data_IF_624925061184
#
_entry.id   IF_624925061184
#
_cell.length_a   1.000
_cell.length_b   1.000
_cell.length_c   1.000
_cell.angle_alpha   90.00
_cell.angle_beta   90.00
_cell.angle_gamma   90.00
#
_symmetry.space_group_name_H-M   'P 1'
#
loop_
_entity.id
_entity.type
_entity.pdbx_description
1 polymer ?
#
# COMPACT_ATOMS: atom_id res chain seq x y z
N UNK A 1 -7.30 -28.86 38.37
CA UNK A 1 -7.72 -29.65 36.75
C UNK A 1 -8.55 -28.50 36.18
N UNK A 2 -7.78 -27.72 35.35
CA UNK A 2 -8.66 -27.14 34.22
C UNK A 2 -8.43 -27.22 33.38
N UNK A 3 -9.47 -27.75 32.11
CA UNK A 3 -9.20 -28.28 30.96
C UNK A 3 -8.88 -27.49 29.97
N UNK A 4 -7.91 -28.33 28.96
CA UNK A 4 -7.36 -27.59 28.24
C UNK A 4 -8.22 -27.18 26.97
N UNK A 5 -8.31 -26.40 26.84
CA UNK A 5 -9.64 -25.87 25.71
C UNK A 5 -9.45 -26.54 24.30
N UNK A 6 -9.67 -28.01 23.66
CA UNK A 6 -9.12 -28.52 22.43
C UNK A 6 -9.30 -27.37 21.26
N UNK A 7 -8.38 -27.55 20.79
CA UNK A 7 -8.19 -26.99 19.59
C UNK A 7 -8.68 -27.46 18.27
N UNK A 8 -9.68 -27.23 17.53
CA UNK A 8 -10.37 -27.57 16.36
C UNK A 8 -9.29 -28.34 15.84
N UNK A 9 -9.67 -29.96 14.92
CA UNK A 9 -9.25 -30.72 14.37
C UNK A 9 -8.46 -30.53 12.96
N UNK A 10 -7.37 -31.24 12.81
CA UNK A 10 -6.53 -31.18 11.86
C UNK A 10 -7.52 -31.52 10.53
N UNK A 11 -7.79 -30.93 9.57
CA UNK A 11 -7.81 -31.40 7.82
C UNK A 11 -7.94 -30.15 7.15
N UNK A 12 -6.98 -29.33 6.85
CA UNK A 12 -6.96 -28.87 5.63
C UNK A 12 -5.72 -27.80 5.54
N UNK A 13 -3.92 -28.16 5.16
CA UNK A 13 -2.71 -27.83 5.13
C UNK A 13 -2.80 -26.59 4.39
N UNK A 14 -3.44 -25.62 4.80
CA UNK A 14 -2.70 -24.24 4.41
C UNK A 14 -2.62 -23.20 5.54
N UNK A 15 -1.68 -23.88 6.75
CA UNK A 15 -1.55 -22.50 7.73
C UNK A 15 -1.29 -21.53 7.41
N UNK A 16 -1.65 -20.10 7.61
CA UNK A 16 -1.63 -19.28 6.87
C UNK A 16 -0.38 -18.23 8.27
N UNK A 17 0.71 -18.37 7.80
CA UNK A 17 1.67 -17.70 8.42
C UNK A 17 1.75 -16.30 9.23
N UNK A 18 1.52 -15.64 9.85
CA UNK A 18 1.51 -14.14 10.01
C UNK A 18 2.31 -13.55 11.19
N UNK A 19 2.59 -12.35 11.96
CA UNK A 19 3.14 -12.16 12.27
C UNK A 19 2.20 -10.40 12.60
N UNK A 20 1.80 -10.11 13.87
CA UNK A 20 0.81 -8.46 13.83
C UNK A 20 1.28 -8.16 15.25
N UNK A 21 2.42 -7.21 14.82
CA UNK A 21 2.80 -6.33 16.10
C UNK A 21 1.93 -5.19 16.47
N UNK A 22 1.22 -5.49 17.84
CA UNK A 22 0.45 -4.44 18.71
C UNK A 22 0.51 -3.84 19.84
N UNK A 23 1.30 -2.66 19.30
CA UNK A 23 2.26 -1.80 20.35
C UNK A 23 0.82 -0.95 21.35
N UNK A 24 0.05 -0.99 20.91
CA UNK A 24 -1.36 -0.74 22.13
C UNK A 24 -1.65 -1.88 23.47
N UNK A 25 -1.31 -3.30 22.70
CA UNK A 25 -1.78 -4.32 24.03
C UNK A 25 -0.51 -4.56 25.12
N UNK A 26 0.49 -4.31 24.98
CA UNK A 26 1.89 -3.82 25.96
C UNK A 26 2.35 -2.48 26.33
N UNK A 27 2.31 -3.04 27.79
CA UNK A 27 2.77 -1.56 28.43
C UNK A 27 4.27 -0.65 28.52
N UNK A 28 4.33 0.24 28.93
CA UNK A 28 6.03 0.86 28.95
C UNK A 28 7.18 -0.09 30.30
N UNK A 29 6.33 -0.68 31.25
CA UNK A 29 6.85 -1.84 31.64
C UNK A 29 7.60 -2.76 30.86
N UNK A 30 6.66 -3.50 30.13
CA UNK A 30 6.94 -4.56 29.42
C UNK A 30 7.68 -4.14 27.74
N UNK A 31 7.52 -3.15 27.89
CA UNK A 31 8.58 -2.41 26.69
C UNK A 31 9.98 -2.35 26.84
N UNK A 32 10.33 -2.04 28.28
CA UNK A 32 11.41 -1.77 29.04
C UNK A 32 12.50 -2.92 29.56
N UNK A 33 11.12 -4.01 30.24
CA UNK A 33 11.25 -5.39 30.62
C UNK A 33 12.04 -5.98 29.08
N UNK A 34 11.49 -5.92 28.02
CA UNK A 34 12.03 -6.69 26.73
C UNK A 34 13.53 -5.98 25.98
N UNK A 35 12.91 -4.38 26.52
CA UNK A 35 14.62 -4.17 25.15
C UNK A 35 15.60 -3.93 26.87
N UNK A 36 15.73 -4.18 27.83
CA UNK A 36 16.59 -4.80 28.54
C UNK A 36 17.24 -5.92 29.55
N UNK A 37 16.51 -7.10 29.23
CA UNK A 37 17.05 -8.35 29.20
C UNK A 37 16.54 -9.34 28.46
N UNK A 38 15.85 -8.77 27.41
CA UNK A 38 15.10 -9.23 26.44
C UNK A 38 13.91 -10.47 26.65
N UNK A 39 13.56 -10.11 27.84
CA UNK A 39 12.29 -11.13 27.98
C UNK A 39 10.75 -11.13 26.89
N UNK A 40 11.20 -12.45 26.49
CA UNK A 40 10.31 -13.10 25.30
C UNK A 40 8.49 -13.09 26.01
N UNK A 41 8.15 -13.22 27.53
CA UNK A 41 7.18 -13.21 27.75
C UNK A 41 6.57 -11.40 28.03
N UNK A 42 7.49 -10.33 28.31
CA UNK A 42 6.89 -9.42 27.76
C UNK A 42 6.93 -8.63 26.06
N UNK A 43 7.62 -9.24 25.42
CA UNK A 43 7.67 -9.47 23.99
C UNK A 43 6.01 -9.86 23.29
N UNK A 44 5.95 -11.10 23.72
CA UNK A 44 4.70 -11.99 23.38
C UNK A 44 3.33 -10.93 23.62
N UNK A 45 3.48 -9.93 24.46
CA UNK A 45 2.34 -9.16 24.65
C UNK A 45 1.91 -8.14 23.64
N UNK A 46 2.95 -7.65 22.52
CA UNK A 46 2.76 -7.00 21.79
C UNK A 46 2.83 -7.50 20.51
N UNK A 47 2.61 -8.84 20.57
CA UNK A 47 2.73 -9.98 18.87
C UNK A 47 1.89 -10.58 19.24
N UNK A 48 1.15 -10.99 18.22
CA UNK A 48 -0.09 -11.92 17.38
C UNK A 48 0.29 -12.24 16.34
N UNK A 49 0.35 -13.59 17.03
CA UNK A 49 0.90 -14.46 15.71
C UNK A 49 0.24 -16.15 15.04
N UNK A 50 0.41 -16.68 13.93
CA UNK A 50 -0.36 -17.72 13.65
C UNK A 50 0.42 -18.91 14.60
N UNK A 51 1.38 -18.72 14.81
CA UNK A 51 2.08 -20.19 15.33
C UNK A 51 3.42 -19.81 16.42
N UNK A 52 3.78 -20.52 17.17
CA UNK A 52 4.66 -20.11 18.26
C UNK A 52 6.40 -19.88 17.38
N UNK A 53 6.76 -20.28 16.50
CA UNK A 53 7.73 -20.30 15.43
C UNK A 53 7.80 -18.88 14.84
N UNK A 54 6.60 -18.16 14.33
CA UNK A 54 6.67 -17.17 14.02
C UNK A 54 7.17 -16.03 15.28
N UNK A 55 6.69 -16.51 16.16
CA UNK A 55 7.02 -15.46 17.35
C UNK A 55 8.78 -15.67 17.90
N UNK A 56 9.31 -17.05 18.12
CA UNK A 56 10.16 -17.18 17.98
C UNK A 56 11.19 -16.59 17.05
N UNK A 57 10.81 -16.63 15.65
CA UNK A 57 11.28 -15.61 14.53
C UNK A 57 11.74 -14.31 14.66
N UNK A 58 10.47 -13.61 15.24
CA UNK A 58 10.68 -12.43 15.13
C UNK A 58 11.41 -11.94 16.89
N UNK A 59 11.38 -12.88 17.72
CA UNK A 59 11.76 -12.19 18.95
C UNK A 59 13.54 -12.90 18.87
N UNK A 60 13.97 -13.79 18.38
CA UNK A 60 15.09 -14.61 18.72
C UNK A 60 15.95 -15.10 17.85
N UNK A 61 16.51 -15.26 16.98
CA UNK A 61 17.41 -15.63 15.71
C UNK A 61 18.38 -15.06 15.65
N UNK A 62 18.30 -13.49 15.58
CA UNK A 62 18.94 -12.56 15.45
C UNK A 62 19.12 -11.51 16.08
N UNK A 63 19.89 -10.67 16.86
CA UNK A 63 20.23 -9.42 17.36
C UNK A 63 19.38 -8.24 16.89
N UNK A 64 19.83 -8.18 15.08
CA UNK A 64 18.94 -7.07 14.04
C UNK A 64 17.44 -7.35 14.73
N UNK A 65 16.94 -8.77 14.37
CA UNK A 65 15.43 -8.42 14.58
C UNK A 65 14.68 -7.96 15.61
N UNK A 66 15.13 -8.23 16.57
CA UNK A 66 14.99 -7.99 18.16
C UNK A 66 14.72 -6.11 18.15
N UNK A 67 16.00 -5.48 17.58
CA UNK A 67 15.93 -4.38 17.34
C UNK A 67 14.91 -3.65 16.49
N UNK A 68 14.89 -4.16 15.80
CA UNK A 68 13.66 -3.53 14.30
C UNK A 68 12.33 -3.58 15.02
N UNK A 69 11.71 -5.03 16.13
CA UNK A 69 10.57 -4.88 16.66
C UNK A 69 10.79 -3.66 17.50
N UNK A 70 11.69 -3.75 18.39
CA UNK A 70 12.20 -2.48 19.30
C UNK A 70 11.31 -1.19 18.56
N UNK A 71 12.37 -0.89 17.53
CA UNK A 71 12.01 0.28 16.99
C UNK A 71 10.88 0.73 16.45
N UNK A 72 10.40 -0.61 15.65
CA UNK A 72 8.53 -0.75 15.35
C UNK A 72 7.62 -0.62 16.53
N UNK A 73 7.96 -0.52 17.29
CA UNK A 73 7.11 0.09 18.49
C UNK A 73 7.39 0.85 19.14
N UNK A 74 8.71 1.51 19.49
CA UNK A 74 8.56 2.61 20.06
C UNK A 74 8.36 3.78 19.06
N UNK A 75 8.47 3.36 17.44
CA UNK A 75 8.03 4.50 16.66
C UNK A 75 6.88 4.74 16.88
N UNK A 76 6.05 3.93 16.56
CA UNK A 76 4.68 4.06 16.25
C UNK A 76 4.25 4.67 17.47
N UNK A 77 4.65 4.03 18.67
CA UNK A 77 4.00 4.68 20.20
C UNK A 77 4.27 6.02 20.60
N UNK A 78 5.37 6.58 19.83
CA UNK A 78 5.89 8.08 19.14
C UNK A 78 5.03 8.88 18.75
N UNK A 79 4.88 8.10 17.52
CA UNK A 79 4.00 8.56 16.49
C UNK A 79 2.37 8.94 16.98
N UNK A 80 1.86 7.47 17.80
CA UNK A 80 0.69 7.59 18.15
C UNK A 80 0.54 9.06 19.33
N UNK A 81 1.43 9.15 20.42
CA UNK A 81 1.37 10.63 20.96
C UNK A 81 1.54 11.79 20.26
N UNK A 82 2.63 11.68 19.30
CA UNK A 82 2.55 13.19 17.98
C UNK A 82 1.58 13.21 17.27
N UNK A 83 0.79 12.29 16.75
CA UNK A 83 -0.03 12.17 15.54
C UNK A 83 -1.10 13.56 15.58
N UNK A 84 -1.57 13.87 16.85
CA UNK A 84 -2.27 15.27 16.25
C UNK A 84 -1.52 16.75 16.45
N UNK A 85 -0.44 16.53 17.01
CA UNK A 85 0.31 17.24 16.76
C UNK A 85 1.17 17.64 15.73
N UNK A 86 1.32 16.29 14.30
CA UNK A 86 1.67 16.24 13.04
C UNK A 86 1.14 16.46 11.89
N UNK A 87 -0.44 16.38 12.72
CA UNK A 87 -1.55 16.65 11.29
C UNK A 87 -1.54 17.86 11.53
N UNK A 88 -1.48 19.16 12.43
CA UNK A 88 -1.55 20.24 12.54
C UNK A 88 -0.10 20.97 12.02
N UNK A 89 0.82 20.32 12.56
CA UNK A 89 2.47 20.53 11.37
C UNK A 89 2.12 20.27 9.91
N UNK A 90 1.12 19.18 9.39
CA UNK A 90 1.82 18.96 8.40
C UNK A 90 0.23 20.09 7.58
N UNK A 91 -0.73 20.39 7.83
CA UNK A 91 -1.55 21.02 7.94
C UNK A 91 -0.83 22.77 7.18
N UNK A 92 -0.28 23.30 8.27
CA UNK A 92 0.68 24.34 8.44
C UNK A 92 1.69 24.48 7.67
N UNK A 93 2.94 23.42 7.64
CA UNK A 93 3.78 23.29 6.36
C UNK A 93 3.22 22.78 5.18
N UNK A 94 2.55 22.12 4.68
CA UNK A 94 1.43 22.25 3.54
C UNK A 94 0.79 23.97 2.86
N UNK A 95 0.77 24.55 3.70
CA UNK A 95 0.02 25.71 3.81
C UNK A 95 1.05 26.78 3.26
N UNK A 96 2.20 26.63 4.18
CA UNK A 96 3.23 27.67 3.46
C UNK A 96 3.83 26.76 2.27
N UNK A 97 3.53 25.65 2.09
CA UNK A 97 4.53 24.98 0.56
C UNK A 97 3.93 25.43 -0.41
N UNK A 98 2.45 25.40 -0.27
CA UNK A 98 1.39 25.54 -1.06
C UNK A 98 1.31 27.18 -1.34
N UNK A 99 1.77 27.91 -0.51
CA UNK A 99 2.06 29.56 -0.53
C UNK A 99 3.30 29.91 -1.24
N UNK A 100 4.16 28.93 -1.16
CA UNK A 100 5.47 28.98 -1.83
C UNK A 100 5.71 28.08 -3.21
N UNK A 101 4.77 27.38 -3.55
CA UNK A 101 4.55 26.90 -4.74
C UNK A 101 3.85 27.70 -5.30
N UNK A 102 2.43 28.74 -5.00
CA UNK A 102 1.97 29.61 -5.75
C UNK A 102 2.48 30.81 -5.80
N UNK A 103 3.98 31.21 -5.06
CA UNK A 103 4.47 32.22 -5.08
C UNK A 103 5.77 32.27 -5.56
N UNK A 104 6.27 31.25 -6.22
CA UNK A 104 7.55 30.89 -6.99
C UNK A 104 9.05 30.89 -6.20
N UNK A 105 9.49 29.80 -5.51
CA UNK A 105 10.99 29.98 -5.48
C UNK A 105 11.85 28.16 -5.53
N UNK A 106 10.89 27.08 -5.77
CA UNK A 106 11.27 25.56 -5.87
C UNK A 106 10.87 25.33 -7.14
N UNK A 107 9.34 26.28 -7.68
CA UNK A 107 9.22 25.78 -9.09
C UNK A 107 10.18 26.51 -9.73
N UNK A 108 11.05 26.90 -9.86
CA UNK A 108 11.92 28.20 -10.96
C UNK A 108 12.59 26.75 -11.58
N UNK A 109 13.73 25.98 -10.85
CA UNK A 109 13.85 24.59 -10.79
C UNK A 109 13.15 23.73 -11.39
N UNK A 110 11.84 23.28 -11.59
CA UNK A 110 10.89 22.39 -12.27
C UNK A 110 10.61 23.46 -13.30
N UNK A 111 10.00 24.29 -13.57
CA UNK A 111 10.20 25.34 -14.89
C UNK A 111 11.31 25.13 -15.61
N UNK A 112 12.76 25.35 -15.28
CA UNK A 112 13.32 24.61 -16.75
C UNK A 112 13.56 23.45 -16.70
N UNK A 113 12.98 22.56 -16.23
CA UNK A 113 12.56 21.11 -17.04
C UNK A 113 11.04 21.50 -17.71
N UNK A 114 10.03 21.85 -16.79
CA UNK A 114 9.16 22.36 -17.98
C UNK A 114 9.55 23.30 -19.22
N UNK A 115 9.90 24.11 -19.47
CA UNK A 115 10.13 24.70 -20.33
C UNK A 115 10.18 24.17 -22.22
N UNK A 116 10.00 22.84 -21.88
CA UNK A 116 10.40 22.27 -23.31
C UNK A 116 10.96 22.29 -24.35
N UNK A 117 12.17 22.38 -24.62
CA UNK A 117 12.43 22.50 -26.00
C UNK A 117 11.83 21.24 -26.47
N UNK A 118 11.08 21.00 -27.19
CA UNK A 118 10.05 20.18 -28.40
C UNK A 118 10.75 18.71 -28.25
N UNK A 119 10.16 17.83 -27.64
CA UNK A 119 10.30 16.49 -27.68
C UNK A 119 9.14 16.14 -28.46
N UNK A 120 9.73 16.61 -29.86
CA UNK A 120 8.77 15.87 -31.01
C UNK A 120 9.51 14.45 -31.57
N UNK A 121 9.07 13.22 -31.61
CA UNK A 121 10.02 12.02 -31.65
C UNK A 121 10.97 12.09 -30.97
N UNK A 122 10.38 11.65 -29.50
CA UNK A 122 11.60 10.63 -28.66
C UNK A 122 11.54 9.49 -28.46
N UNK A 123 12.16 8.26 -29.75
CA UNK A 123 12.09 6.88 -28.95
C UNK A 123 12.15 7.08 -27.57
N UNK A 124 11.04 6.51 -27.19
CA UNK A 124 11.09 6.42 -25.62
C UNK A 124 12.22 5.77 -24.74
N UNK A 125 13.41 6.02 -24.41
CA UNK A 125 14.40 5.91 -23.99
C UNK A 125 14.37 5.67 -21.57
N UNK A 126 14.84 5.02 -21.76
CA UNK A 126 14.78 4.31 -20.03
C UNK A 126 15.35 6.36 -19.62
N UNK A 127 15.89 6.70 -19.56
CA UNK A 127 15.67 8.26 -19.09
C UNK A 127 14.21 8.83 -18.96
N UNK A 128 13.95 9.01 -20.35
CA UNK A 128 12.34 9.96 -19.98
C UNK A 128 11.35 9.17 -20.06
N UNK A 129 11.35 7.86 -19.58
CA UNK A 129 10.47 6.78 -18.74
C UNK A 129 10.53 7.04 -17.15
N UNK A 130 12.01 7.17 -16.70
CA UNK A 130 12.40 7.68 -15.25
C UNK A 130 11.95 8.90 -15.11
N UNK A 131 12.48 10.28 -15.91
CA UNK A 131 11.89 11.28 -15.69
C UNK A 131 10.38 11.16 -15.41
N UNK A 132 9.79 10.64 -16.41
CA UNK A 132 8.23 10.96 -16.12
C UNK A 132 7.51 9.93 -15.30
N UNK A 133 8.36 9.30 -14.91
CA UNK A 133 8.01 7.88 -13.42
C UNK A 133 8.12 9.07 -12.03
N UNK A 134 9.17 9.77 -11.78
CA UNK A 134 9.56 10.58 -11.10
C UNK A 134 7.99 11.80 -11.15
N UNK A 135 8.21 12.55 -12.25
CA UNK A 135 7.33 13.47 -12.10
C UNK A 135 5.91 13.10 -11.77
N UNK A 136 5.09 11.81 -12.40
CA UNK A 136 3.92 11.05 -11.96
C UNK A 136 4.18 10.61 -10.59
N UNK A 137 4.99 10.37 -10.03
CA UNK A 137 4.98 10.04 -8.73
C UNK A 137 4.83 11.48 -7.98
N UNK A 138 5.75 12.23 -8.03
CA UNK A 138 5.37 13.77 -7.26
C UNK A 138 3.96 14.16 -7.97
N UNK A 139 3.19 14.12 -9.08
CA UNK A 139 1.88 14.73 -9.05
C UNK A 139 0.95 13.95 -8.45
N UNK A 140 0.89 12.53 -8.20
CA UNK A 140 0.31 11.58 -7.38
C UNK A 140 -0.39 12.46 -6.04
N UNK A 141 0.28 13.33 -5.50
CA UNK A 141 0.08 13.98 -4.37
C UNK A 141 -0.95 15.32 -4.24
N UNK A 142 -1.54 15.35 -6.07
CA UNK A 142 -2.14 16.65 -6.07
C UNK A 142 -3.65 15.96 -6.73
N UNK A 143 -4.40 16.99 -6.11
CA UNK A 143 -6.10 16.46 -6.41
C UNK A 143 -6.36 16.24 -7.86
N UNK A 144 -7.24 15.47 -8.16
CA UNK A 144 -8.09 15.22 -9.59
C UNK A 144 -7.86 16.15 -10.36
N UNK A 145 -8.14 17.47 -10.19
CA UNK A 145 -8.57 18.79 -11.63
C UNK A 145 -6.87 18.96 -11.60
N UNK A 146 -5.75 19.30 -10.83
CA UNK A 146 -4.30 19.15 -11.03
C UNK A 146 -4.02 18.73 -11.47
N UNK A 147 -4.07 17.48 -11.25
CA UNK A 147 -3.56 16.12 -11.86
C UNK A 147 -4.11 15.93 -13.74
N UNK A 148 -5.59 15.71 -13.47
CA UNK A 148 -6.09 16.38 -14.98
C UNK A 148 -5.23 17.46 -15.63
N UNK A 149 -5.32 18.76 -15.47
CA UNK A 149 -4.46 19.33 -16.08
C UNK A 149 -3.50 19.81 -16.28
N UNK A 150 -2.49 19.00 -15.77
CA UNK A 150 -1.25 18.75 -15.99
C UNK A 150 -0.91 17.76 -17.27
N UNK A 151 -1.60 16.73 -16.75
CA UNK A 151 -1.48 15.51 -17.40
C UNK A 151 -1.56 16.21 -19.28
N UNK A 152 -2.71 16.78 -18.67
CA UNK A 152 -3.26 17.24 -20.48
C UNK A 152 -2.88 18.37 -21.03
N UNK A 153 -2.73 19.63 -20.28
CA UNK A 153 -1.96 20.58 -20.77
C UNK A 153 -0.93 21.07 -21.19
N UNK A 154 -0.23 20.31 -19.63
CA UNK A 154 1.60 20.26 -19.98
C UNK A 154 2.16 19.23 -20.67
N UNK A 155 1.72 18.18 -20.27
CA UNK A 155 2.49 16.82 -20.52
C UNK A 155 2.15 16.53 -22.21
N UNK A 156 0.91 16.97 -22.55
CA UNK A 156 0.18 16.85 -23.84
C UNK A 156 -0.30 15.04 -23.58
N UNK A 157 -0.46 14.54 -22.94
CA UNK A 157 -0.89 13.04 -22.36
C UNK A 157 -2.67 12.74 -22.52
N UNK A 158 -2.93 11.74 -22.82
CA UNK A 158 -4.09 11.25 -22.35
C UNK A 158 -4.42 10.89 -20.64
N UNK A 159 -4.97 12.16 -19.96
CA UNK A 159 -5.61 11.77 -18.60
C UNK A 159 -6.58 10.54 -18.71
N UNK A 160 -6.36 9.01 -18.01
CA UNK A 160 -7.46 8.42 -18.07
C UNK A 160 -9.10 8.41 -16.81
N UNK A 161 -7.75 8.33 -15.66
CA UNK A 161 -8.83 8.55 -14.60
C UNK A 161 -8.16 8.57 -13.31
N UNK A 162 -8.86 9.35 -12.20
CA UNK A 162 -8.12 9.25 -10.86
C UNK A 162 -9.55 8.76 -9.86
N UNK A 163 -8.33 8.03 -9.05
CA UNK A 163 -9.49 7.16 -7.97
C UNK A 163 -9.33 7.80 -6.79
N UNK A 164 -9.62 7.79 -6.46
CA UNK A 164 -9.89 7.69 -4.62
C UNK A 164 -10.43 6.38 -3.53
N UNK A 165 -9.84 5.23 -3.70
CA UNK A 165 -9.97 3.78 -3.22
C UNK A 165 -10.48 3.84 -1.44
N UNK A 166 -10.95 2.79 -1.54
CA UNK A 166 -11.15 2.36 -0.10
C UNK A 166 -10.41 1.50 0.39
N UNK A 167 -9.90 1.91 2.04
CA UNK A 167 -8.73 0.99 2.54
C UNK A 167 -10.17 0.41 3.76
N UNK A 168 -10.47 -1.06 3.86
CA UNK A 168 -10.99 -1.33 4.92
C UNK A 168 -10.70 -1.40 6.28
N UNK A 169 -9.24 -1.37 6.72
CA UNK A 169 -8.88 -1.27 7.85
C UNK A 169 -8.76 0.34 8.52
N UNK A 170 -8.24 1.21 7.80
CA UNK A 170 -8.81 2.07 8.03
C UNK A 170 -10.44 3.11 7.99
N UNK A 171 -11.04 2.32 7.47
CA UNK A 171 -12.50 2.57 7.12
C UNK A 171 -12.55 4.04 6.57
N UNK A 172 -11.53 4.29 5.68
CA UNK A 172 -11.86 5.54 4.69
C UNK A 172 -11.15 5.43 3.46
N UNK A 173 -11.36 6.33 2.81
CA UNK A 173 -10.20 6.24 1.34
C UNK A 173 -9.04 7.19 1.68
N UNK A 174 -8.11 5.90 1.26
CA UNK A 174 -7.12 6.45 1.65
C UNK A 174 -5.78 6.68 0.66
N UNK A 175 -6.01 5.18 -0.78
CA UNK A 175 -5.38 4.80 -1.39
C UNK A 175 -5.76 6.17 -2.42
N UNK A 176 -4.73 6.87 -2.94
CA UNK A 176 -5.12 7.30 -4.30
C UNK A 176 -3.99 6.79 -5.60
N UNK A 177 -5.03 7.20 -6.53
CA UNK A 177 -4.11 6.64 -7.92
C UNK A 177 -4.53 7.61 -8.85
N UNK A 178 -3.58 7.68 -10.13
CA UNK A 178 -4.19 8.22 -11.29
C UNK A 178 -3.64 7.38 -12.42
N UNK A 179 -4.58 6.98 -13.29
CA UNK A 179 -3.64 6.76 -14.49
C UNK A 179 -3.67 7.63 -15.38
N UNK A 180 -2.59 7.62 -16.66
CA UNK A 180 -2.35 8.30 -17.84
C UNK A 180 -2.21 7.45 -19.30
N UNK A 181 -2.13 7.41 -20.23
CA UNK A 181 -2.03 6.67 -21.22
C UNK A 181 -0.55 7.64 -22.51
N UNK A 182 0.51 6.91 -22.66
CA UNK A 182 1.22 8.54 -23.88
C UNK A 182 0.01 9.23 -24.84
N UNK A 183 -1.21 8.37 -25.53
CA UNK A 183 -1.89 8.49 -26.78
C UNK A 183 -3.62 8.70 -26.04
N UNK A 184 -4.47 8.52 -26.62
CA UNK A 184 -6.01 8.08 -26.50
C UNK A 184 -6.25 7.16 -27.25
N UNK A 185 -5.65 6.55 -28.47
CA UNK A 185 -5.61 5.23 -29.49
C UNK A 185 -4.55 4.90 -28.83
N UNK A 186 -4.57 3.63 -29.49
CA UNK A 186 -3.07 2.62 -29.98
C UNK A 186 -1.96 3.27 -29.08
N UNK A 187 -1.65 3.46 -27.99
CA UNK A 187 -1.39 3.78 -26.40
C UNK A 187 0.17 2.74 -26.82
N UNK A 188 0.88 3.46 -26.27
CA UNK A 188 2.43 2.44 -26.06
C UNK A 188 2.36 2.34 -24.89
N UNK A 189 2.10 3.26 -24.06
CA UNK A 189 2.51 3.02 -22.27
C UNK A 189 1.19 3.59 -21.89
N UNK A 190 0.77 2.75 -21.08
CA UNK A 190 -0.17 3.36 -19.71
C UNK A 190 1.06 3.33 -18.40
N UNK A 191 0.70 4.39 -17.50
CA UNK A 191 1.35 5.11 -16.82
C UNK A 191 0.38 4.69 -15.57
N UNK A 192 0.85 4.00 -14.32
CA UNK A 192 -0.60 3.99 -12.97
C UNK A 192 0.30 4.95 -11.86
N UNK A 193 0.32 5.70 -11.27
CA UNK A 193 1.14 6.76 -10.40
C UNK A 193 -0.10 6.35 -9.51
N UNK A 194 0.92 5.51 -7.48
CA UNK A 194 0.08 5.61 -6.06
C UNK A 194 0.94 7.07 -5.50
N UNK A 195 -0.63 7.51 -5.21
CA UNK A 195 0.02 8.27 -3.84
C UNK A 195 0.13 7.41 -2.89
N UNK A 196 1.93 8.24 -2.24
CA UNK A 196 2.41 8.14 -1.09
C UNK A 196 1.32 8.35 0.06
N UNK A 197 2.73 8.40 0.96
CA UNK A 197 2.24 8.81 2.76
C UNK A 197 2.52 10.29 2.28
N UNK A 198 1.84 11.03 2.84
CA UNK A 198 1.30 12.59 3.31
C UNK A 198 2.45 13.32 4.27
N UNK A 199 2.89 13.80 3.89
CA UNK A 199 4.01 14.54 4.68
C UNK A 199 3.13 14.80 6.32
N UNK A 200 4.03 14.36 7.72
CA UNK A 200 3.31 14.35 8.41
C UNK A 200 1.94 13.74 9.18
N UNK A 201 1.42 12.67 7.69
CA UNK A 201 0.34 11.71 8.45
C UNK A 201 0.76 10.73 9.32
N UNK A 202 0.42 10.32 10.36
CA UNK A 202 1.54 9.43 11.58
C UNK A 202 0.87 8.01 11.06
N UNK A 203 -0.51 7.94 10.65
CA UNK A 203 -1.01 6.38 10.59
C UNK A 203 -0.43 5.82 9.38
N UNK A 204 0.57 7.07 8.10
CA UNK A 204 0.62 6.59 7.07
C UNK A 204 2.22 6.35 7.30
N UNK A 205 3.00 7.14 8.60
CA UNK A 205 4.00 6.54 8.84
C UNK A 205 3.97 5.52 9.90
N UNK A 206 2.89 5.56 10.66
CA UNK A 206 2.70 4.00 11.37
C UNK A 206 3.17 2.96 10.09
N UNK A 207 2.26 3.01 9.39
CA UNK A 207 2.46 1.82 8.56
C UNK A 207 4.02 1.47 7.62
N UNK A 208 4.41 2.68 7.55
CA UNK A 208 6.37 2.48 7.26
C UNK A 208 7.14 1.65 8.46
N UNK A 209 6.68 2.31 9.43
CA UNK A 209 7.40 1.39 10.61
C UNK A 209 6.81 0.23 11.49
N UNK A 210 5.74 -0.19 10.39
CA UNK A 210 5.20 -1.46 10.89
C UNK A 210 5.58 -3.22 10.60
N UNK A 211 6.16 -3.78 11.19
CA UNK A 211 6.61 -5.35 11.31
C UNK A 211 5.98 -6.30 10.78
N UNK A 212 4.33 -5.88 10.69
CA UNK A 212 3.79 -6.83 10.84
C UNK A 212 3.64 -7.54 9.05
N UNK A 213 3.64 -9.07 9.03
CA UNK A 213 3.54 -9.47 7.94
C UNK A 213 3.25 -10.40 7.69
N UNK A 214 2.59 -10.70 6.42
CA UNK A 214 1.95 -12.22 6.33
C UNK A 214 2.27 -12.98 5.08
N UNK A 215 2.96 -14.51 5.55
CA UNK A 215 3.37 -14.84 4.71
C UNK A 215 2.43 -15.71 3.43
N UNK A 216 2.74 -15.40 1.97
CA UNK A 216 2.25 -16.19 1.12
C UNK A 216 3.35 -17.64 0.86
N UNK A 217 2.95 -18.97 0.75
CA UNK A 217 3.54 -19.69 0.37
C UNK A 217 4.16 -19.37 -1.53
N UNK A 218 5.31 -19.82 -1.44
CA UNK A 218 6.54 -19.26 -2.55
C UNK A 218 6.80 -18.07 -2.77
N UNK A 219 6.23 -16.97 -2.39
CA UNK A 219 6.17 -15.67 -2.47
C UNK A 219 6.74 -15.01 -1.40
N UNK A 220 7.36 -15.63 -0.24
CA UNK A 220 7.62 -15.19 1.33
C UNK A 220 6.82 -13.96 1.86
N UNK A 221 7.09 -13.00 2.81
CA UNK A 221 6.71 -12.31 3.75
C UNK A 221 6.24 -11.07 3.46
N UNK A 222 4.88 -10.87 3.02
CA UNK A 222 4.32 -9.19 2.71
C UNK A 222 4.14 -8.56 3.73
N UNK A 223 4.61 -7.36 3.80
CA UNK A 223 4.21 -6.34 4.81
C UNK A 223 2.96 -6.36 5.19
N UNK A 224 1.72 -6.51 5.94
CA UNK A 224 0.17 -6.40 6.11
C UNK A 224 0.34 -4.93 5.97
N UNK A 225 0.67 -3.63 6.26
CA UNK A 225 -0.07 -2.46 5.88
C UNK A 225 0.09 -2.03 4.22
N UNK A 226 1.01 -3.03 3.70
CA UNK A 226 0.92 -2.80 1.84
C UNK A 226 -0.30 -3.32 1.13
N UNK A 227 -0.60 -4.28 1.97
CA UNK A 227 -1.84 -5.35 1.17
C UNK A 227 -3.02 -4.78 1.98
N UNK A 228 -3.15 -4.15 2.94
CA UNK A 228 -4.59 -2.99 3.15
C UNK A 228 -4.58 -2.00 2.27
N UNK A 229 -3.64 -0.88 2.71
CA UNK A 229 -3.63 -0.09 1.60
C UNK A 229 -4.35 -0.75 -0.36
N UNK A 230 -4.06 -1.64 -0.72
CA UNK A 230 -3.87 -2.18 -1.43
C UNK A 230 -5.46 -2.67 -1.43
N UNK A 231 -6.28 -2.82 0.09
CA UNK A 231 -7.59 -3.34 0.20
C UNK A 231 -7.60 -4.86 0.14
N UNK A 232 -6.54 -5.41 0.35
CA UNK A 232 -6.65 -7.28 -0.06
C UNK A 232 -6.21 -8.10 1.34
N UNK A 233 -7.03 -6.91 2.48
CA UNK A 233 -6.89 -7.58 3.97
C UNK A 233 -7.64 -6.85 5.13
N UNK A 234 -7.32 -7.24 5.90
CA UNK A 234 -7.46 -6.22 7.33
C UNK A 234 -6.83 -7.36 8.33
N UNK A 235 -6.48 -6.88 8.99
CA UNK A 235 -5.31 -7.31 10.38
C UNK A 235 -6.44 -7.85 11.42
N UNK A 236 -7.97 -6.93 11.73
CA UNK A 236 -8.51 -7.45 12.55
C UNK A 236 -9.28 -8.56 12.37
N UNK A 237 -9.04 -9.37 10.55
CA UNK A 237 -9.62 -10.38 10.31
C UNK A 237 -8.65 -10.98 9.62
N UNK A 238 -7.82 -11.61 9.70
CA UNK A 238 -6.97 -12.21 9.28
C UNK A 238 -6.96 -13.55 8.10
N UNK A 239 -8.40 -14.01 8.05
CA UNK A 239 -8.89 -14.42 6.86
C UNK A 239 -9.27 -13.65 5.53
N UNK A 240 -9.34 -12.71 6.00
CA UNK A 240 -9.56 -11.76 4.63
C UNK A 240 -8.20 -11.62 4.06
N UNK A 241 -7.16 -11.60 4.40
CA UNK A 241 -6.30 -11.70 3.15
C UNK A 241 -6.26 -12.73 2.60
N UNK A 242 -6.44 -14.01 3.26
CA UNK A 242 -6.22 -15.39 2.71
C UNK A 242 -7.67 -15.23 1.43
N UNK A 243 -8.72 -15.08 1.30
CA UNK A 243 -9.42 -14.50 0.58
C UNK A 243 -9.25 -14.04 -0.82
N UNK A 244 -8.98 -13.13 -0.71
CA UNK A 244 -8.27 -11.97 -1.63
C UNK A 244 -6.71 -12.32 -2.10
N UNK A 245 -5.85 -13.30 -1.44
CA UNK A 245 -4.80 -13.88 -2.12
C UNK A 245 -4.59 -14.99 -2.85
N UNK A 246 -5.69 -15.86 -2.18
CA UNK A 246 -5.55 -17.29 -2.78
C UNK A 246 -7.05 -17.53 -4.07
N UNK A 247 -8.02 -16.13 -3.84
CA UNK A 247 -9.01 -17.26 -4.66
C UNK A 247 -8.93 -16.32 -6.59
N UNK A 248 -8.66 -17.48 -7.09
CA UNK A 248 -8.54 -17.09 -8.39
C UNK A 248 -9.81 -16.40 -8.50
N UNK A 249 -9.74 -15.09 -9.34
CA UNK A 249 -10.80 -13.91 -9.55
C UNK A 249 -11.37 -14.32 -10.51
N UNK A 250 -12.79 -15.35 -10.87
CA UNK A 250 -13.51 -15.26 -11.53
C UNK A 250 -14.58 -14.41 -11.57
N UNK A 251 -15.15 -13.31 -12.31
CA UNK A 251 -16.25 -12.51 -12.06
C UNK A 251 -17.70 -13.58 -11.06
N UNK A 252 -17.36 -14.61 -11.44
CA UNK A 252 -18.67 -15.21 -10.87
C UNK A 252 -18.84 -16.07 -9.72
N UNK A 253 -17.63 -15.86 -8.90
CA UNK A 253 -17.50 -16.34 -7.98
C UNK A 253 -17.56 -15.40 -6.55
N UNK A 254 -17.47 -13.54 -6.79
CA UNK A 254 -17.63 -12.57 -6.00
C UNK A 254 -19.06 -12.99 -5.58
N UNK A 255 -20.33 -13.17 -6.32
CA UNK A 255 -21.34 -13.23 -5.70
C UNK A 255 -21.71 -14.42 -4.94
N UNK A 256 -20.92 -15.39 -4.46
CA UNK A 256 -20.96 -16.55 -3.89
C UNK A 256 -20.09 -16.38 -2.92
N UNK A 257 -19.63 -15.26 -2.78
CA UNK A 257 -18.16 -15.13 -1.68
C UNK A 257 -19.44 -14.05 -0.75
N UNK A 258 -20.27 -13.64 -0.71
CA UNK A 258 -21.23 -12.83 0.16
C UNK A 258 -22.39 -13.80 0.80
N UNK A 259 -22.24 -15.24 0.45
CA UNK A 259 -23.40 -16.19 1.10
C UNK A 259 -22.54 -16.92 1.65
N UNK A 260 -21.38 -17.67 1.64
CA UNK A 260 -20.70 -18.74 1.87
C UNK A 260 -19.79 -18.27 3.39
N UNK A 261 -18.84 -17.05 3.10
CA UNK A 261 -18.03 -17.05 3.80
C UNK A 261 -17.73 -15.60 5.30
N UNK A 262 -18.18 -15.94 6.45
CA UNK A 262 -18.30 -14.81 7.53
C UNK A 262 -17.51 -13.73 7.30
N UNK A 263 -17.36 -12.59 6.39
CA UNK A 263 -17.38 -11.44 6.04
C UNK A 263 -18.23 -11.11 7.10
N UNK A 264 -18.19 -10.75 7.80
CA UNK A 264 -18.83 -9.89 8.70
C UNK A 264 -19.14 -8.37 8.56
N UNK A 265 -19.65 -8.19 7.78
CA UNK A 265 -20.03 -6.36 7.52
C UNK A 265 -19.24 -5.24 6.23
N UNK A 266 -18.28 -5.95 5.20
CA UNK A 266 -18.10 -5.35 4.47
C UNK A 266 -19.01 -5.44 3.49
N UNK A 267 -19.76 -4.50 2.82
CA UNK A 267 -20.77 -4.37 1.89
C UNK A 267 -19.48 -4.83 0.21
N UNK A 268 -20.10 -5.72 -0.43
CA UNK A 268 -19.50 -6.37 -1.51
C UNK A 268 -19.41 -5.19 -2.70
N UNK A 269 -19.86 -3.87 -2.76
CA UNK A 269 -19.75 -2.68 -3.50
C UNK A 269 -18.23 -1.50 -2.52
N UNK A 270 -17.46 -1.86 -1.90
CA UNK A 270 -16.59 -1.15 -1.01
C UNK A 270 -15.89 -2.09 -1.48
N UNK A 271 -16.07 -3.36 -1.37
CA UNK A 271 -14.44 -4.18 -1.91
C UNK A 271 -14.48 -3.89 -3.07
N UNK A 272 -14.94 -3.68 -4.28
CA UNK A 272 -15.15 -3.19 -5.45
C UNK A 272 -14.33 -2.23 -6.06
N UNK A 273 -14.34 -1.19 -4.58
CA UNK A 273 -13.72 0.41 -4.50
C UNK A 273 -12.32 0.35 -4.19
N UNK A 274 -11.60 -1.17 -3.99
CA UNK A 274 -10.26 -0.85 -3.23
C UNK A 274 -9.13 -0.28 -4.21
N UNK A 275 -8.25 -0.30 -3.82
CA UNK A 275 -7.48 0.11 -4.95
C UNK A 275 -6.99 -1.11 -5.81
N UNK A 276 -6.51 -2.27 -5.20
CA UNK A 276 -6.40 -3.38 -6.10
C UNK A 276 -7.05 -3.90 -6.97
N UNK A 277 -8.72 -3.60 -7.03
CA UNK A 277 -9.66 -4.55 -7.77
C UNK A 277 -9.85 -3.15 -8.77
N UNK A 278 -9.71 -2.01 -8.29
CA UNK A 278 -10.28 -0.76 -9.17
C UNK A 278 -9.36 -0.48 -10.40
N UNK A 279 -7.76 -0.65 -9.71
CA UNK A 279 -6.98 -0.28 -10.53
C UNK A 279 -6.53 -1.55 -11.85
N UNK A 280 -7.05 -3.01 -11.24
CA UNK A 280 -6.67 -3.92 -12.11
C UNK A 280 -7.70 -4.16 -13.00
N UNK A 281 -8.88 -3.86 -13.02
CA UNK A 281 -10.16 -3.55 -13.65
C UNK A 281 -9.82 -3.13 -14.92
N UNK A 282 -9.53 -1.76 -14.47
CA UNK A 282 -9.43 -0.54 -15.31
C UNK A 282 -8.03 -0.88 -16.16
N UNK A 283 -7.19 -1.53 -16.07
CA UNK A 283 -6.10 -1.44 -16.58
C UNK A 283 -6.32 -2.90 -17.33
N UNK A 284 -6.82 -3.91 -17.05
CA UNK A 284 -7.73 -4.77 -17.95
C UNK A 284 -8.06 -4.40 -19.10
N UNK A 285 -9.16 -3.42 -18.80
CA UNK A 285 -9.96 -2.76 -19.90
C UNK A 285 -8.69 -1.63 -20.93
N UNK A 286 -7.48 -1.29 -20.02
CA UNK A 286 -6.92 -0.20 -21.35
C UNK A 286 -5.86 -1.24 -22.28
N UNK A 287 -5.63 -2.24 -21.59
CA UNK A 287 -4.60 -3.27 -21.74
C UNK A 287 -5.56 -4.23 -23.81
N UNK A 288 -6.56 -4.29 -23.49
CA UNK A 288 -7.96 -4.68 -24.18
C UNK A 288 -7.75 -3.33 -25.81
N UNK A 289 -8.57 -2.19 -24.86
CA UNK A 289 -8.08 -0.92 -25.78
C UNK A 289 -6.84 -0.54 -26.77
N UNK A 290 -5.65 -1.01 -26.50
CA UNK A 290 -3.94 -0.99 -26.34
C UNK A 290 -3.51 -1.98 -26.59
N UNK A 291 -3.40 -2.90 -27.31
CA UNK A 291 -3.00 -4.07 -27.89
C UNK A 291 -1.70 -4.58 -27.42
N UNK A 292 -0.78 -3.04 -27.68
CA UNK A 292 0.71 -3.07 -27.61
C UNK A 292 1.27 -2.10 -26.74
N UNK A 293 0.33 -1.91 -25.64
CA UNK A 293 0.61 -0.82 -24.35
C UNK A 293 1.72 -1.90 -23.79
N UNK A 294 2.86 -1.04 -23.33
CA UNK A 294 3.22 -1.70 -21.27
C UNK A 294 2.66 -0.49 -20.57
N UNK A 295 2.99 -1.45 -19.36
CA UNK A 295 2.48 -1.09 -18.58
C UNK A 295 3.62 -0.26 -17.27
N UNK A 296 3.70 0.96 -16.21
CA UNK A 296 4.65 1.10 -15.70
C UNK A 296 3.87 1.75 -14.32
N UNK A 297 4.30 0.77 -13.43
CA UNK A 297 3.54 1.36 -12.24
C UNK A 297 4.94 1.98 -11.10
N UNK A 298 4.26 3.36 -10.78
CA UNK A 298 5.34 4.45 -10.27
C UNK A 298 4.34 4.84 -9.08
N UNK A 299 5.13 5.48 -7.58
CA UNK A 299 4.73 6.11 -6.49
C UNK A 299 6.02 6.38 -5.81
N UNK A 300 5.73 6.97 -4.58
CA UNK A 300 6.90 7.44 -3.80
C UNK A 300 6.39 7.22 -2.40
N UNK A 301 7.48 6.43 -1.49
CA UNK A 301 7.53 6.31 -0.41
C UNK A 301 6.20 4.99 -0.55
N UNK A 302 5.19 5.11 0.34
CA UNK A 302 4.17 3.89 0.22
C UNK A 302 3.66 3.59 -0.62
N UNK A 303 3.47 4.99 -1.82
CA UNK A 303 3.10 4.45 -2.99
C UNK A 303 4.33 3.53 -3.93
N UNK A 304 5.11 3.85 -3.59
CA UNK A 304 6.53 3.50 -4.21
C UNK A 304 6.47 1.49 -3.84
N UNK A 305 5.72 1.35 -2.58
CA UNK A 305 5.81 -0.06 -2.32
C UNK A 305 4.54 -0.27 -3.01
N UNK A 306 3.92 0.10 -2.83
CA UNK A 306 2.54 -0.43 -3.26
C UNK A 306 2.62 -0.42 -5.47
N UNK A 307 3.65 0.48 -5.61
CA UNK A 307 3.75 0.01 -7.11
C UNK A 307 4.97 -1.43 -7.44
N UNK A 308 5.32 -1.81 -6.50
CA UNK A 308 6.63 -3.05 -6.49
C UNK A 308 4.83 -4.30 -5.99
N UNK A 309 4.13 -4.00 -4.89
CA UNK A 309 3.67 -4.87 -4.48
C UNK A 309 2.33 -5.62 -5.43
N UNK A 310 1.44 -4.43 -6.18
CA UNK A 310 1.01 -4.51 -7.39
C UNK A 310 0.77 -5.44 -8.18
N UNK A 311 2.20 -5.23 -9.00
CA UNK A 311 1.98 -6.35 -10.19
C UNK A 311 2.76 -7.82 -9.87
N UNK A 312 3.52 -7.90 -8.15
CA UNK A 312 3.52 -8.89 -7.72
C UNK A 312 1.91 -9.71 -7.37
N UNK A 313 0.98 -8.93 -6.73
CA UNK A 313 -0.18 -9.51 -6.78
C UNK A 313 -0.75 -9.99 -8.09
N UNK A 314 -1.18 -8.99 -8.86
CA UNK A 314 -1.25 -9.59 -10.34
C UNK A 314 -0.83 -10.78 -10.64
N UNK A 315 0.49 -11.31 -10.87
CA UNK A 315 0.94 -12.44 -10.86
C UNK A 315 0.52 -13.68 -10.02
N UNK A 316 0.71 -13.23 -8.72
CA UNK A 316 -0.17 -14.41 -7.67
C UNK A 316 -1.18 -14.61 -7.86
N UNK A 317 -1.92 -13.71 -8.42
CA UNK A 317 -3.43 -14.40 -9.37
C UNK A 317 -3.45 -15.01 -10.40
N UNK A 318 -2.36 -15.44 -11.07
CA UNK A 318 -2.36 -16.08 -12.43
C UNK A 318 -2.86 -15.12 -13.24
N UNK A 319 -2.91 -13.27 -13.58
CA UNK A 319 -3.77 -12.77 -14.43
C UNK A 319 -2.90 -12.74 -15.26
N UNK A 320 -2.71 -13.60 -16.29
CA UNK A 320 -1.85 -13.06 -17.03
C UNK A 320 -2.46 -12.00 -17.99
N UNK A 321 -1.69 -10.63 -17.63
CA UNK A 321 -2.18 -9.42 -18.72
C UNK A 321 -1.84 -9.30 -19.93
N UNK A 322 -2.00 -10.28 -21.01
CA UNK A 322 -1.95 -10.65 -22.00
C UNK A 322 -3.54 -10.91 -22.95
#
# INVERSE_FOLDING_TARGET
MAGISEFPDKNDDDVFRYLIVRPDKGGIWDLLSYSLSGDIDSLVKFLEASDQDAVVVAGGEAADHRWVILVSIVARKILHFLGKHMELTGYVVDFFLNLLSQNGSILGLLYNLLKGEGITNVEFDNQAKTDLCLMASKLAYENAQVVRNVVVNRWKMNFVDFYHCWDDYQKEKSTQVFLLCDKPEDSNLILISIHGTDLFDADDWSTDFDYSWYEILNLGKLHMGFLEALGLGNREDTTSFYHHLQKRSTKHSFSELSTGIGLKGIPLEMVEKTAYYMVREKLKTLLEEHKNAKYIFTGNSLGGALAILFPTVLILHEETVT
#
